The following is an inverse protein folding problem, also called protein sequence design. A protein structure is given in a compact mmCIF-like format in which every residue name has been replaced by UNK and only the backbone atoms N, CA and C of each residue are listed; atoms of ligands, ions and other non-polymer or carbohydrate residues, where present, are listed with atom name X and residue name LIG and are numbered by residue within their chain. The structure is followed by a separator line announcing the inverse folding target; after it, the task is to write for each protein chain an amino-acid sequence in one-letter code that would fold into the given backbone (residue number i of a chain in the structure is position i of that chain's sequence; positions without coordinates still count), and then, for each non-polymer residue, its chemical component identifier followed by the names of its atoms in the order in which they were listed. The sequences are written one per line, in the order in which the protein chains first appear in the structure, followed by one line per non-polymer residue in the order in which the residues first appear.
data_IF_901891976832
#
_entry.id   IF_901891976832
#
_cell.length_a   1.000
_cell.length_b   1.000
_cell.length_c   1.000
_cell.angle_alpha   90.00
_cell.angle_beta   90.00
_cell.angle_gamma   90.00
#
_symmetry.space_group_name_H-M   'P 1'
#
loop_
_entity.id
_entity.type
_entity.pdbx_description
1 polymer ?
#
# COMPACT_ATOMS: atom_id res chain seq x y z
N UNK A 1 -3.52 11.10 -63.87
CA UNK A 1 -3.68 9.82 -62.86
C UNK A 1 -3.78 9.91 -62.05
N UNK A 2 -5.36 9.49 -61.74
CA UNK A 2 -5.97 9.24 -60.09
C UNK A 2 -4.96 8.62 -59.43
N UNK A 3 -4.92 8.79 -57.96
CA UNK A 3 -3.59 7.67 -56.87
C UNK A 3 -5.13 7.06 -56.84
N UNK A 4 -5.01 5.74 -56.70
CA UNK A 4 -5.79 5.15 -55.42
C UNK A 4 -6.31 5.15 -54.51
N UNK A 5 -6.85 6.12 -53.49
CA UNK A 5 -6.92 5.69 -52.45
C UNK A 5 -6.79 4.36 -51.36
N UNK A 6 -6.00 4.00 -51.12
CA UNK A 6 -5.81 2.66 -50.84
C UNK A 6 -6.69 2.62 -49.47
N UNK A 7 -8.08 1.65 -49.68
CA UNK A 7 -9.13 1.57 -48.30
C UNK A 7 -8.04 0.90 -47.23
N UNK A 8 -7.50 1.73 -46.53
CA UNK A 8 -7.46 1.41 -45.26
C UNK A 8 -8.50 1.11 -44.30
N UNK A 9 -8.67 -0.22 -43.68
CA UNK A 9 -9.74 -0.90 -43.00
C UNK A 9 -10.19 -0.15 -41.63
N UNK A 10 -11.67 -0.23 -41.34
CA UNK A 10 -11.92 0.41 -40.74
C UNK A 10 -11.99 0.12 -38.70
N UNK A 11 -12.13 0.53 -37.71
CA UNK A 11 -11.87 -0.18 -36.30
C UNK A 11 -13.15 -0.58 -36.52
N UNK A 12 -14.50 0.17 -36.88
CA UNK A 12 -15.85 -1.03 -36.76
C UNK A 12 -16.31 -1.38 -37.75
N UNK A 13 -15.74 -1.55 -38.79
CA UNK A 13 -15.64 -2.90 -39.60
C UNK A 13 -14.85 -4.06 -39.58
N UNK A 14 -15.70 -5.16 -39.59
CA UNK A 14 -14.46 -6.45 -39.31
C UNK A 14 -14.11 -7.08 -40.86
N UNK A 15 -12.68 -7.19 -40.62
CA UNK A 15 -12.05 -7.88 -42.10
C UNK A 15 -12.41 -9.08 -42.16
N UNK A 16 -13.26 -8.68 -43.32
CA UNK A 16 -13.81 -10.52 -44.00
C UNK A 16 -12.64 -11.25 -44.18
N UNK A 17 -11.72 -10.76 -44.99
CA UNK A 17 -10.18 -11.88 -44.83
C UNK A 17 -9.56 -12.13 -43.46
N UNK A 18 -10.14 -11.45 -42.00
CA UNK A 18 -9.35 -12.45 -41.20
C UNK A 18 -10.23 -13.13 -40.66
N UNK A 19 -11.57 -13.11 -41.05
CA UNK A 19 -12.28 -14.05 -40.25
C UNK A 19 -13.26 -15.08 -40.67
N UNK A 20 -12.69 -16.29 -40.07
CA UNK A 20 -13.52 -17.75 -40.25
C UNK A 20 -15.41 -17.58 -39.53
N UNK A 21 -15.90 -17.26 -40.74
CA UNK A 21 -17.60 -17.26 -40.36
C UNK A 21 -17.95 -18.45 -39.88
N UNK A 22 -18.08 -19.34 -40.37
CA UNK A 22 -18.60 -20.99 -39.96
C UNK A 22 -18.15 -21.47 -38.57
N UNK A 23 -16.87 -20.71 -37.99
CA UNK A 23 -15.84 -21.17 -36.69
C UNK A 23 -16.70 -20.14 -36.14
N UNK A 24 -16.95 -18.94 -36.19
CA UNK A 24 -17.53 -17.62 -35.26
C UNK A 24 -19.12 -18.03 -35.22
N UNK A 25 -19.72 -18.77 -36.10
CA UNK A 25 -21.00 -18.58 -36.25
C UNK A 25 -21.20 -20.28 -34.96
N UNK A 26 -20.09 -21.12 -35.11
CA UNK A 26 -20.20 -22.30 -34.34
C UNK A 26 -20.27 -21.68 -32.53
N UNK A 27 -18.79 -20.91 -32.72
CA UNK A 27 -18.41 -20.55 -31.11
C UNK A 27 -20.13 -19.79 -30.36
N UNK A 28 -20.52 -18.90 -31.27
CA UNK A 28 -21.55 -17.92 -30.70
C UNK A 28 -23.08 -19.06 -30.48
N UNK A 29 -23.09 -20.02 -31.62
CA UNK A 29 -24.50 -20.81 -30.96
C UNK A 29 -24.25 -21.86 -30.08
N UNK A 30 -22.87 -22.73 -30.30
CA UNK A 30 -22.69 -23.84 -29.34
C UNK A 30 -22.91 -23.37 -27.55
N UNK A 31 -22.37 -21.83 -27.41
CA UNK A 31 -23.29 -21.31 -26.23
C UNK A 31 -24.39 -21.09 -25.73
N UNK A 32 -25.42 -21.06 -26.87
CA UNK A 32 -26.59 -21.21 -26.32
C UNK A 32 -27.21 -22.28 -25.97
N UNK A 33 -26.86 -23.93 -27.25
CA UNK A 33 -27.24 -24.96 -26.62
C UNK A 33 -27.03 -25.82 -25.36
N UNK A 34 -25.63 -25.27 -25.05
CA UNK A 34 -25.38 -25.32 -23.73
C UNK A 34 -26.21 -24.75 -22.43
N UNK A 35 -27.13 -23.99 -22.67
CA UNK A 35 -27.95 -23.33 -21.12
C UNK A 35 -29.23 -24.01 -20.96
N UNK A 36 -30.17 -25.28 -22.01
CA UNK A 36 -30.87 -25.87 -21.21
C UNK A 36 -30.54 -27.21 -21.18
N UNK A 37 -29.59 -27.27 -20.72
CA UNK A 37 -29.38 -29.01 -20.33
C UNK A 37 -28.11 -28.49 -19.02
N UNK A 38 -28.70 -27.70 -18.07
CA UNK A 38 -28.45 -27.72 -16.56
C UNK A 38 -28.90 -28.90 -15.85
N UNK A 39 -28.44 -29.99 -15.94
CA UNK A 39 -28.01 -31.44 -14.86
C UNK A 39 -27.78 -32.80 -15.92
N UNK A 40 -26.47 -32.59 -16.05
CA UNK A 40 -25.85 -33.50 -16.14
C UNK A 40 -24.56 -33.26 -16.64
N UNK A 41 -23.72 -33.64 -15.30
CA UNK A 41 -22.46 -33.63 -15.57
C UNK A 41 -22.02 -34.97 -16.62
N UNK A 42 -21.73 -34.36 -17.76
CA UNK A 42 -21.36 -35.68 -18.94
C UNK A 42 -19.94 -35.70 -18.82
N UNK A 43 -19.27 -36.93 -17.93
CA UNK A 43 -17.89 -36.97 -18.23
C UNK A 43 -17.76 -37.66 -19.25
N UNK A 44 -17.20 -36.32 -20.31
CA UNK A 44 -17.35 -36.72 -21.85
C UNK A 44 -15.91 -37.91 -21.74
N UNK A 45 -15.96 -39.26 -22.51
CA UNK A 45 -15.47 -39.97 -22.79
C UNK A 45 -13.95 -39.51 -23.55
N UNK A 46 -13.10 -40.16 -23.23
CA UNK A 46 -11.79 -39.50 -23.81
C UNK A 46 -11.54 -39.97 -25.24
N UNK A 47 -12.38 -40.71 -26.08
CA UNK A 47 -13.04 -40.87 -27.55
C UNK A 47 -13.75 -39.87 -27.98
N UNK A 48 -14.57 -39.33 -27.69
CA UNK A 48 -15.26 -38.05 -28.02
C UNK A 48 -14.65 -36.87 -28.08
N UNK A 49 -13.81 -36.50 -27.11
CA UNK A 49 -12.67 -35.40 -27.12
C UNK A 49 -11.85 -35.71 -28.45
N UNK A 50 -11.11 -37.16 -28.03
CA UNK A 50 -10.16 -37.53 -29.52
C UNK A 50 -10.89 -37.22 -30.90
N UNK A 51 -12.22 -37.59 -30.56
CA UNK A 51 -13.23 -37.82 -32.00
C UNK A 51 -13.44 -35.90 -32.55
N UNK A 52 -13.54 -35.46 -31.50
CA UNK A 52 -13.89 -33.96 -31.97
C UNK A 52 -12.84 -33.28 -31.91
N UNK A 53 -11.65 -33.39 -31.89
CA UNK A 53 -10.45 -33.13 -32.03
C UNK A 53 -9.85 -33.48 -33.46
N UNK A 54 -9.87 -35.25 -33.97
CA UNK A 54 -9.54 -35.43 -35.12
C UNK A 54 -10.56 -34.67 -36.32
N UNK A 55 -11.78 -34.27 -35.93
CA UNK A 55 -12.53 -34.05 -36.63
C UNK A 55 -12.69 -32.98 -36.89
N UNK A 56 -11.98 -31.71 -36.37
CA UNK A 56 -11.77 -30.52 -36.23
C UNK A 56 -10.17 -30.07 -36.86
N UNK A 57 -9.60 -31.14 -36.70
CA UNK A 57 -8.26 -31.35 -37.52
C UNK A 57 -8.61 -31.56 -39.10
N UNK A 58 -9.66 -32.42 -39.31
CA UNK A 58 -9.87 -32.79 -40.70
C UNK A 58 -10.23 -31.31 -41.59
N UNK A 59 -11.18 -30.98 -40.85
CA UNK A 59 -11.80 -29.88 -41.20
C UNK A 59 -11.21 -28.59 -41.54
N UNK A 60 -10.80 -27.96 -40.21
CA UNK A 60 -9.78 -26.57 -39.91
C UNK A 60 -8.18 -26.72 -40.46
N UNK A 61 -7.99 -28.02 -40.56
CA UNK A 61 -5.97 -28.32 -40.80
C UNK A 61 -5.32 -27.95 -39.51
N UNK A 62 -5.38 -28.62 -38.48
CA UNK A 62 -4.14 -29.01 -37.69
C UNK A 62 -4.39 -28.27 -36.25
N UNK A 63 -5.57 -27.07 -35.93
CA UNK A 63 -5.67 -26.40 -34.81
C UNK A 63 -6.77 -26.57 -34.19
N UNK A 64 -7.35 -27.57 -33.31
CA UNK A 64 -8.46 -27.91 -32.53
C UNK A 64 -8.23 -26.80 -31.49
N UNK A 65 -6.98 -26.00 -31.03
CA UNK A 65 -6.70 -24.88 -30.28
C UNK A 65 -7.09 -23.83 -31.40
N UNK A 66 -6.92 -23.92 -32.50
CA UNK A 66 -7.11 -21.89 -32.78
C UNK A 66 -8.73 -22.36 -32.80
N UNK A 67 -9.60 -23.35 -32.77
CA UNK A 67 -11.21 -23.28 -32.68
C UNK A 67 -11.91 -22.30 -31.77
N UNK A 68 -11.22 -22.94 -30.89
CA UNK A 68 -11.69 -22.15 -29.25
C UNK A 68 -10.99 -20.63 -29.15
N UNK A 69 -10.06 -20.30 -29.75
CA UNK A 69 -8.97 -19.20 -29.29
C UNK A 69 -9.54 -18.07 -30.74
N UNK A 70 -10.05 -18.76 -31.92
CA UNK A 70 -10.17 -17.63 -32.82
C UNK A 70 -11.28 -16.68 -32.65
N UNK A 71 -10.79 -15.22 -32.55
CA UNK A 71 -11.58 -13.89 -33.09
C UNK A 71 -12.76 -14.18 -33.03
N UNK A 72 -14.04 -13.74 -32.85
CA UNK A 72 -15.28 -14.06 -33.27
C UNK A 72 -14.91 -12.56 -34.45
N UNK A 73 -14.86 -11.38 -34.05
CA UNK A 73 -14.16 -10.54 -35.07
C UNK A 73 -12.96 -10.05 -35.12
N UNK A 74 -12.46 -10.02 -36.23
CA UNK A 74 -11.31 -9.95 -36.90
C UNK A 74 -11.14 -8.31 -37.21
N UNK A 75 -10.33 -7.20 -36.62
CA UNK A 75 -9.73 -5.71 -36.80
C UNK A 75 -8.66 -5.64 -37.35
N UNK A 76 -8.60 -5.14 -38.53
CA UNK A 76 -7.10 -4.88 -38.98
C UNK A 76 -6.50 -3.78 -38.20
N UNK A 77 -6.97 -2.71 -37.28
CA UNK A 77 -6.53 -1.88 -36.02
C UNK A 77 -6.47 -2.19 -34.95
N UNK A 78 -5.88 -2.33 -33.85
CA UNK A 78 -5.19 -2.72 -32.83
C UNK A 78 -6.23 -1.00 -32.49
N UNK A 79 -6.97 -1.04 -31.14
CA UNK A 79 -7.53 -0.01 -29.94
C UNK A 79 -6.12 0.97 -30.18
N UNK A 80 -6.33 2.41 -30.27
CA UNK A 80 -5.33 3.57 -29.72
C UNK A 80 -5.47 3.06 -28.00
N UNK A 81 -4.05 3.14 -27.96
CA UNK A 81 -4.34 3.71 -26.50
C UNK A 81 -4.54 4.40 -25.41
N UNK A 82 -5.73 4.60 -24.37
CA UNK A 82 -5.96 5.56 -24.21
C UNK A 82 -5.12 6.60 -23.57
N UNK A 83 -5.39 7.68 -23.47
CA UNK A 83 -4.85 8.93 -23.49
C UNK A 83 -4.15 8.83 -21.96
N UNK A 84 -2.75 9.12 -21.75
CA UNK A 84 -2.05 9.03 -21.08
C UNK A 84 -2.40 9.77 -19.73
N UNK A 85 -3.37 10.79 -19.96
CA UNK A 85 -4.34 10.97 -18.95
C UNK A 85 -6.10 10.54 -18.10
N UNK A 86 -6.09 9.70 -18.71
CA UNK A 86 -7.17 8.94 -18.47
C UNK A 86 -6.97 8.05 -17.23
N UNK A 87 -7.32 8.79 -16.22
CA UNK A 87 -7.26 7.49 -15.05
C UNK A 87 -8.76 6.93 -14.64
N UNK A 88 -9.06 5.71 -14.58
CA UNK A 88 -10.20 4.99 -14.08
C UNK A 88 -10.43 5.38 -13.13
N UNK A 89 -11.30 5.90 -12.07
CA UNK A 89 -11.86 6.64 -11.15
C UNK A 89 -12.36 5.36 -10.70
N UNK A 90 -12.83 4.39 -11.24
CA UNK A 90 -14.24 3.27 -10.70
C UNK A 90 -13.47 2.20 -10.00
N UNK A 91 -12.26 2.07 -9.95
CA UNK A 91 -11.27 0.98 -10.16
C UNK A 91 -11.63 0.42 -8.18
N UNK A 92 -11.48 1.55 -7.45
CA UNK A 92 -11.51 1.94 -6.46
C UNK A 92 -13.27 1.12 -5.25
N UNK A 93 -14.39 1.02 -6.14
CA UNK A 93 -15.61 0.25 -5.55
C UNK A 93 -15.77 -1.18 -6.05
N UNK A 94 -15.05 -1.75 -7.43
CA UNK A 94 -15.24 -2.84 -7.33
C UNK A 94 -14.12 -4.21 -7.12
N UNK A 95 -13.24 -3.60 -6.67
CA UNK A 95 -11.76 -4.29 -6.34
C UNK A 95 -11.99 -5.26 -5.11
N UNK A 96 -12.83 -5.00 -4.18
CA UNK A 96 -12.92 -5.67 -2.85
C UNK A 96 -12.98 -7.18 -3.01
N UNK A 97 -13.77 -7.62 -4.58
CA UNK A 97 -14.00 -9.03 -4.71
C UNK A 97 -12.82 -9.57 -5.94
N UNK A 98 -11.70 -8.85 -5.69
CA UNK A 98 -11.29 -9.82 -7.37
C UNK A 98 -10.08 -10.48 -6.98
N UNK A 99 -9.81 -10.48 -5.24
CA UNK A 99 -8.49 -11.46 -5.20
C UNK A 99 -9.41 -12.97 -5.29
N UNK A 100 -10.34 -13.41 -5.75
CA UNK A 100 -10.51 -15.05 -6.10
C UNK A 100 -11.29 -14.65 -7.43
N UNK A 101 -10.83 -13.83 -8.05
CA UNK A 101 -11.18 -13.83 -9.48
C UNK A 101 -9.80 -13.76 -10.84
N UNK A 102 -8.73 -13.29 -10.05
CA UNK A 102 -7.70 -13.72 -11.19
C UNK A 102 -7.21 -14.83 -11.50
N UNK A 103 -7.91 -16.03 -11.72
CA UNK A 103 -7.25 -17.34 -12.75
C UNK A 103 -7.23 -16.65 -14.22
N UNK A 104 -5.69 -15.77 -14.46
CA UNK A 104 -5.63 -15.87 -15.70
C UNK A 104 -3.98 -15.22 -15.09
N UNK A 105 -2.97 -16.50 -15.70
CA UNK A 105 -1.91 -16.12 -15.91
C UNK A 105 -1.01 -14.85 -15.83
N UNK A 106 -0.90 -15.34 -14.48
CA UNK A 106 0.63 -14.58 -13.81
C UNK A 106 1.47 -15.77 -12.72
N UNK A 107 2.28 -15.74 -13.06
CA UNK A 107 3.23 -16.70 -12.41
C UNK A 107 3.01 -17.20 -10.81
N UNK A 108 2.54 -17.97 -10.38
CA UNK A 108 2.23 -18.11 -8.85
C UNK A 108 3.00 -19.55 -9.00
N UNK A 109 4.33 -19.60 -9.07
CA UNK A 109 5.07 -20.41 -8.40
C UNK A 109 5.83 -19.63 -6.27
N UNK A 110 4.56 -19.74 -6.36
CA UNK A 110 5.24 -19.43 -4.45
C UNK A 110 4.72 -20.97 -4.23
N UNK A 111 5.40 -21.33 -3.59
CA UNK A 111 5.95 -23.20 -3.00
C UNK A 111 5.56 -23.11 -1.42
N UNK A 112 5.15 -21.54 -0.98
CA UNK A 112 4.79 -21.58 0.56
C UNK A 112 3.70 -21.00 0.56
N UNK A 113 2.60 -22.18 1.06
CA UNK A 113 1.19 -21.74 1.18
C UNK A 113 1.15 -20.54 2.84
N UNK A 114 0.82 -19.18 2.28
CA UNK A 114 0.37 -18.50 3.80
C UNK A 114 -1.17 -18.50 4.08
N UNK A 115 -1.46 -18.38 5.18
CA UNK A 115 -2.79 -18.50 5.55
C UNK A 115 -3.32 -17.02 4.87
N UNK A 116 -5.21 -17.55 4.51
CA UNK A 116 -5.44 -16.19 3.72
C UNK A 116 -6.62 -15.95 5.46
N UNK A 117 -6.64 -16.31 6.16
CA UNK A 117 -7.25 -15.65 7.57
C UNK A 117 -6.45 -15.90 9.03
N UNK A 118 -6.85 -14.06 9.27
CA UNK A 118 -5.88 -13.30 10.33
C UNK A 118 -5.33 -14.86 11.14
N UNK A 119 -4.62 -14.96 12.11
CA UNK A 119 -4.41 -15.59 13.14
C UNK A 119 -5.16 -15.61 14.83
N UNK A 120 -5.48 -14.10 14.64
CA UNK A 120 -6.22 -13.29 16.07
C UNK A 120 -6.80 -12.01 15.57
N UNK A 121 -7.80 -12.01 16.17
CA UNK A 121 -8.38 -10.62 15.79
C UNK A 121 -8.50 -10.12 17.05
N UNK A 122 -8.34 -8.44 17.23
CA UNK A 122 -8.23 -8.04 18.39
C UNK A 122 -9.42 -6.98 18.48
N UNK A 123 -10.07 -6.62 19.33
CA UNK A 123 -11.11 -5.30 19.22
C UNK A 123 -10.05 -4.05 19.65
N UNK A 124 -9.95 -3.12 18.89
CA UNK A 124 -9.91 -1.85 19.07
C UNK A 124 -10.66 -0.98 19.06
N UNK A 125 -12.12 -0.95 19.90
CA UNK A 125 -12.82 0.16 20.55
C UNK A 125 -12.87 1.63 20.62
N UNK A 126 -12.84 2.46 19.80
CA UNK A 126 -12.96 3.97 19.77
C UNK A 126 -11.34 4.23 19.27
N UNK A 127 -11.08 3.77 18.42
CA UNK A 127 -9.63 4.04 17.21
C UNK A 127 -10.43 4.90 16.88
N UNK A 128 -9.45 6.15 16.50
CA UNK A 128 -9.76 7.38 15.69
C UNK A 128 -9.68 6.79 14.29
N UNK A 129 -10.62 6.87 13.27
CA UNK A 129 -10.52 7.02 11.79
C UNK A 129 -10.11 8.29 11.50
N UNK A 130 -8.76 8.40 11.47
CA UNK A 130 -7.77 9.60 10.69
C UNK A 130 -6.58 8.99 10.21
N UNK A 131 -6.67 9.12 9.08
CA UNK A 131 -5.10 8.30 8.07
C UNK A 131 -4.11 9.38 8.45
N UNK A 132 -4.18 10.01 9.08
CA UNK A 132 -2.59 11.07 9.74
C UNK A 132 -2.23 10.07 10.87
N UNK A 133 -2.67 9.93 11.46
CA UNK A 133 -2.33 8.99 13.02
C UNK A 133 -1.86 7.91 13.03
N UNK A 134 -0.87 8.05 13.71
CA UNK A 134 0.17 6.62 13.94
C UNK A 134 -0.20 5.94 15.44
N UNK A 135 -1.60 4.98 15.53
CA UNK A 135 -1.83 4.92 16.65
C UNK A 135 -1.49 3.71 17.38
N UNK A 136 -0.58 2.71 16.69
CA UNK A 136 0.05 1.19 16.91
C UNK A 136 1.20 1.08 16.52
N UNK A 137 2.10 0.86 17.51
CA UNK A 137 3.29 0.28 17.55
C UNK A 137 3.85 -1.10 18.03
N UNK A 138 4.85 -1.87 17.60
CA UNK A 138 4.62 -3.41 18.29
C UNK A 138 6.21 -3.28 18.62
N UNK A 139 6.56 -3.53 20.35
CA UNK A 139 7.81 -3.59 20.79
C UNK A 139 8.99 -4.78 20.74
N UNK A 140 10.13 -4.85 20.75
CA UNK A 140 10.85 -5.54 20.78
C UNK A 140 10.64 -6.60 21.80
N UNK A 141 9.75 -6.54 22.68
CA UNK A 141 9.71 -7.43 24.06
C UNK A 141 7.73 -7.95 23.24
N UNK A 142 7.82 -8.09 22.73
CA UNK A 142 6.56 -8.75 22.18
C UNK A 142 5.00 -7.76 22.87
N UNK A 143 4.98 -6.80 23.38
CA UNK A 143 4.17 -6.08 23.52
C UNK A 143 3.57 -5.19 22.59
N UNK A 144 2.23 -4.83 22.03
CA UNK A 144 1.83 -4.02 20.85
C UNK A 144 0.70 -3.10 22.39
N UNK A 145 1.34 -1.67 21.76
CA UNK A 145 0.79 -0.14 22.27
C UNK A 145 -0.57 -0.13 21.15
N UNK A 146 -1.32 0.03 21.62
CA UNK A 146 -2.66 0.59 21.20
C UNK A 146 -3.26 2.12 21.54
N UNK A 147 -3.22 2.91 20.72
CA UNK A 147 -3.81 4.05 20.99
C UNK A 147 -5.40 4.75 20.63
N UNK A 148 -6.34 4.42 21.82
CA UNK A 148 -7.44 4.17 21.78
C UNK A 148 -8.23 5.48 22.57
N UNK A 149 -8.28 6.34 21.16
CA UNK A 149 -8.63 7.74 21.80
C UNK A 149 -7.59 8.57 22.96
N UNK A 150 -8.22 8.72 23.99
CA UNK A 150 -7.54 9.31 25.32
C UNK A 150 -6.90 8.08 25.95
N UNK A 151 -6.87 6.71 25.82
CA UNK A 151 -6.10 6.12 26.71
C UNK A 151 -5.31 5.10 25.95
N UNK A 152 -4.30 4.62 26.49
CA UNK A 152 -3.16 3.76 25.34
C UNK A 152 -3.31 2.44 26.39
N UNK A 153 -3.58 1.48 25.42
CA UNK A 153 -3.49 0.40 25.89
C UNK A 153 -2.52 -0.54 25.73
N UNK A 154 -1.43 -1.44 26.40
CA UNK A 154 -0.81 -2.65 25.94
C UNK A 154 -1.38 -3.97 25.87
N UNK A 155 -1.01 -4.81 24.59
CA UNK A 155 -1.28 -5.63 24.67
C UNK A 155 -0.02 -6.89 24.52
N UNK A 156 0.17 -7.64 25.56
CA UNK A 156 1.04 -8.75 25.66
C UNK A 156 1.09 -10.02 24.47
N UNK A 157 1.76 -10.30 23.49
CA UNK A 157 1.55 -11.32 22.29
C UNK A 157 1.46 -12.65 22.94
N UNK A 158 2.68 -12.85 23.71
CA UNK A 158 3.36 -13.84 25.00
C UNK A 158 2.17 -14.59 25.64
N UNK A 159 1.59 -13.64 26.23
CA UNK A 159 0.49 -14.02 27.75
C UNK A 159 -1.02 -14.08 27.29
N UNK A 160 -1.03 -13.13 26.50
CA UNK A 160 -2.64 -12.54 25.60
C UNK A 160 -2.97 -11.13 26.98
N UNK A 161 -2.24 -11.02 27.82
CA UNK A 161 -2.74 -10.11 28.93
C UNK A 161 -2.45 -8.64 27.97
N UNK A 162 -3.75 -7.80 28.83
CA UNK A 162 -4.10 -6.16 28.35
C UNK A 162 -3.74 -5.10 29.80
N UNK A 163 -2.96 -4.79 29.64
CA UNK A 163 -2.94 -3.71 30.43
C UNK A 163 -3.33 -2.25 30.04
N UNK A 164 -3.80 -1.46 30.58
CA UNK A 164 -3.62 0.34 30.54
C UNK A 164 -2.75 0.79 30.80
N UNK A 165 -1.83 1.46 30.22
CA UNK A 165 -1.01 2.28 30.89
C UNK A 165 -1.50 3.51 31.32
N UNK A 166 -1.84 4.73 30.59
CA UNK A 166 -2.84 5.53 31.08
C UNK A 166 -4.23 5.91 30.15
N UNK A 167 -4.43 7.14 30.89
CA UNK A 167 -5.64 7.60 30.68
C UNK A 167 -5.46 8.80 30.38
N UNK A 168 -5.62 9.88 29.36
CA UNK A 168 -5.55 11.17 29.57
C UNK A 168 -6.53 11.89 30.32
N UNK A 169 -6.39 12.58 31.58
CA UNK A 169 -7.34 13.49 32.06
C UNK A 169 -8.32 14.01 30.91
N UNK A 170 -9.81 14.28 32.15
CA UNK A 170 -10.55 14.65 31.28
C UNK A 170 -10.64 16.57 31.07
N UNK A 171 -10.09 16.92 31.58
CA UNK A 171 -9.38 18.34 32.09
C UNK A 171 -9.41 18.92 30.35
N UNK A 172 -9.56 18.64 29.71
CA UNK A 172 -9.42 19.46 28.13
C UNK A 172 -10.49 18.11 26.74
N UNK A 173 -11.34 18.62 26.69
CA UNK A 173 -12.57 17.48 26.08
C UNK A 173 -11.75 17.15 24.53
N UNK A 174 -10.43 17.74 23.85
CA UNK A 174 -10.37 17.40 22.89
C UNK A 174 -8.75 16.63 22.84
N UNK A 175 -8.55 16.61 24.06
CA UNK A 175 -7.41 16.12 24.01
C UNK A 175 -7.08 14.33 23.65
N UNK A 176 -6.21 13.61 23.08
CA UNK A 176 -6.70 12.51 22.55
C UNK A 176 -4.87 12.42 21.71
N UNK A 177 -4.41 10.92 21.72
CA UNK A 177 -3.18 10.16 21.17
C UNK A 177 -3.13 10.39 19.60
N UNK A 178 -2.32 11.21 19.37
CA UNK A 178 -1.95 11.25 17.71
C UNK A 178 -1.03 9.92 16.96
N UNK A 179 0.18 9.43 17.55
CA UNK A 179 0.66 8.48 17.71
C UNK A 179 1.93 7.71 18.42
N UNK A 180 2.24 6.79 18.02
CA UNK A 180 2.79 5.92 19.41
C UNK A 180 4.30 5.41 18.45
N UNK A 181 5.44 5.18 19.46
CA UNK A 181 6.44 4.86 18.89
C UNK A 181 7.55 3.83 20.15
N UNK A 182 7.73 2.52 19.97
CA UNK A 182 8.26 2.19 20.94
C UNK A 182 10.05 2.54 20.20
N UNK A 183 10.95 2.62 22.11
CA UNK A 183 12.13 2.59 21.67
C UNK A 183 13.00 1.08 21.50
N UNK A 184 13.87 1.11 20.65
CA UNK A 184 14.27 -0.12 20.28
C UNK A 184 14.74 -1.56 20.96
N UNK A 185 14.65 -1.22 22.17
CA UNK A 185 14.76 -2.04 23.58
C UNK A 185 13.12 -2.27 24.37
N UNK A 186 12.59 -1.82 23.93
CA UNK A 186 10.78 -1.91 24.07
C UNK A 186 10.40 -1.67 25.80
N UNK A 187 11.72 -0.85 26.13
CA UNK A 187 11.49 -0.10 27.60
C UNK A 187 10.75 0.81 27.79
N UNK A 188 10.91 2.19 26.68
CA UNK A 188 10.46 3.52 26.37
C UNK A 188 9.14 3.55 25.75
N UNK A 189 8.17 4.13 25.78
CA UNK A 189 7.22 4.49 24.83
C UNK A 189 7.03 5.82 24.33
N UNK A 190 7.54 6.09 23.26
CA UNK A 190 6.91 7.82 23.08
C UNK A 190 5.47 8.00 22.75
N UNK A 191 5.22 8.73 23.06
CA UNK A 191 3.57 8.82 23.21
C UNK A 191 3.32 10.34 22.30
N UNK A 192 2.67 10.97 21.04
CA UNK A 192 2.79 12.09 20.80
C UNK A 192 0.80 12.79 20.95
N UNK A 193 0.55 13.67 20.82
CA UNK A 193 -0.63 14.25 21.33
C UNK A 193 -1.45 14.90 20.28
N UNK A 194 -2.47 15.57 21.06
CA UNK A 194 -3.31 16.46 19.87
C UNK A 194 -2.84 17.95 20.90
N UNK A 195 -2.54 17.92 22.19
CA UNK A 195 -2.05 18.93 22.84
C UNK A 195 -0.57 19.45 22.87
N UNK A 196 -0.06 18.83 21.23
CA UNK A 196 1.27 19.42 20.89
C UNK A 196 2.48 18.81 21.61
N UNK A 197 2.27 17.87 22.86
CA UNK A 197 3.38 17.32 23.64
C UNK A 197 3.55 15.91 23.07
N UNK A 198 4.98 15.67 23.27
CA UNK A 198 5.64 14.28 23.06
C UNK A 198 6.11 14.08 24.70
N UNK A 199 5.64 12.92 24.90
CA UNK A 199 5.48 12.29 25.95
C UNK A 199 6.30 11.15 26.27
N UNK A 200 6.83 10.52 27.19
CA UNK A 200 8.08 9.60 27.66
C UNK A 200 7.26 8.23 28.46
N UNK A 201 6.95 7.67 28.40
CA UNK A 201 6.46 6.40 29.46
C UNK A 201 7.46 5.47 29.82
N UNK A 202 7.78 4.99 31.14
CA UNK A 202 8.27 3.90 31.14
C UNK A 202 6.99 3.01 31.13
N UNK A 203 7.06 1.83 31.10
CA UNK A 203 6.38 1.03 31.12
C UNK A 203 6.33 0.05 31.92
N UNK A 204 8.07 -0.07 32.56
CA UNK A 204 7.92 -1.08 33.40
C UNK A 204 7.67 -0.71 34.41
N UNK A 205 7.58 0.87 34.76
CA UNK A 205 7.23 1.25 36.02
C UNK A 205 5.55 2.22 36.21
N UNK A 206 4.95 1.88 34.79
CA UNK A 206 3.40 2.67 34.75
C UNK A 206 3.59 3.54 34.77
N UNK A 207 4.82 4.80 34.80
CA UNK A 207 4.48 6.15 34.70
C UNK A 207 4.91 6.69 33.86
N UNK A 208 4.88 8.07 33.58
CA UNK A 208 5.30 9.28 32.75
C UNK A 208 6.95 9.88 33.26
N UNK A 209 7.80 9.79 32.39
CA UNK A 209 9.40 9.89 32.81
C UNK A 209 9.26 11.33 32.29
N UNK A 210 8.78 11.52 30.96
CA UNK A 210 9.26 12.96 30.36
C UNK A 210 7.85 13.33 29.79
N UNK A 211 7.45 14.91 29.39
CA UNK A 211 7.00 15.69 28.86
C UNK A 211 7.89 16.81 27.82
N UNK A 212 7.83 16.75 26.71
CA UNK A 212 8.43 17.57 25.95
C UNK A 212 7.59 18.01 24.81
N UNK A 213 7.81 19.72 24.88
CA UNK A 213 6.71 20.62 24.29
C UNK A 213 7.87 21.50 23.15
N UNK A 214 7.04 21.99 22.43
CA UNK A 214 8.04 22.72 21.03
C UNK A 214 7.14 23.23 19.75
N UNK A 215 6.51 21.91 19.84
CA UNK A 215 5.46 22.04 18.06
C UNK A 215 4.01 22.92 18.35
N UNK A 216 3.71 23.43 17.47
CA UNK A 216 2.18 24.64 17.68
C UNK A 216 1.24 24.01 17.22
N UNK A 217 1.30 21.98 16.93
CA UNK A 217 -0.11 21.48 16.51
C UNK A 217 0.23 20.02 16.54
N UNK A 218 -0.99 19.36 16.45
CA UNK A 218 -0.70 17.91 17.36
C UNK A 218 0.60 16.77 16.50
N UNK A 219 1.17 15.74 17.05
CA UNK A 219 2.22 15.55 16.69
C UNK A 219 1.75 14.15 16.29
N UNK A 220 1.81 13.69 15.05
CA UNK A 220 1.15 12.61 14.06
C UNK A 220 1.99 11.83 13.76
N UNK A 221 3.21 12.35 13.59
CA UNK A 221 4.34 11.08 13.62
C UNK A 221 5.83 11.13 14.82
N UNK A 222 6.09 9.75 15.05
CA UNK A 222 7.24 9.42 15.83
C UNK A 222 8.20 8.54 15.04
N UNK A 223 9.72 8.55 15.47
CA UNK A 223 10.23 7.55 14.91
C UNK A 223 11.14 7.53 16.03
N UNK A 224 12.03 6.72 16.75
CA UNK A 224 13.30 6.72 17.52
C UNK A 224 14.34 6.22 16.60
N UNK A 225 15.38 6.98 16.47
CA UNK A 225 17.03 6.71 16.56
C UNK A 225 18.15 6.81 17.75
N UNK A 226 17.90 4.99 18.36
CA UNK A 226 18.95 5.09 19.52
C UNK A 226 18.10 6.38 21.09
N UNK A 227 18.83 7.34 21.36
CA UNK A 227 18.32 8.02 22.20
C UNK A 227 17.80 9.40 21.28
N UNK A 228 17.53 9.85 20.27
CA UNK A 228 16.60 10.49 19.93
C UNK A 228 15.22 10.09 19.54
N UNK A 229 14.30 10.70 19.96
CA UNK A 229 13.08 10.80 18.69
C UNK A 229 12.92 11.51 18.12
N UNK A 230 12.65 11.31 16.73
CA UNK A 230 12.06 12.13 15.74
C UNK A 230 10.90 12.33 16.00
N UNK A 231 9.93 13.45 16.04
CA UNK A 231 8.39 13.84 16.19
C UNK A 231 8.36 14.93 14.96
N UNK A 232 7.24 14.48 13.84
CA UNK A 232 6.33 15.22 12.93
C UNK A 232 5.26 15.79 13.07
N UNK A 233 4.37 17.30 13.14
CA UNK A 233 3.51 17.32 12.97
C UNK A 233 2.88 17.93 12.10
N UNK A 234 1.60 18.43 12.79
CA UNK A 234 0.63 18.75 11.61
C UNK A 234 1.05 21.14 11.56
N UNK A 235 1.85 20.89 12.30
CA UNK A 235 2.95 22.37 12.45
C UNK A 235 3.98 22.51 11.28
N UNK A 236 4.03 21.24 10.11
CA UNK A 236 4.98 21.25 9.24
C UNK A 236 6.35 20.46 9.61
N UNK A 237 6.35 21.05 10.49
CA UNK A 237 7.91 20.67 11.19
C UNK A 237 8.06 19.03 11.59
N UNK A 238 9.49 19.14 11.57
CA UNK A 238 9.83 17.69 12.25
C UNK A 238 10.94 18.24 13.12
N UNK A 239 10.91 17.64 15.01
CA UNK A 239 11.63 18.16 15.70
C UNK A 239 12.23 16.93 15.52
N UNK A 240 13.65 17.17 16.16
CA UNK A 240 14.50 16.18 16.90
C UNK A 240 14.93 16.06 18.62
N UNK A 241 14.75 15.25 19.33
CA UNK A 241 14.50 15.67 20.94
C UNK A 241 15.65 14.26 21.79
N UNK A 242 16.76 14.60 21.91
CA UNK A 242 17.13 13.68 22.60
C UNK A 242 16.78 13.79 24.05
N UNK A 243 16.55 12.81 24.30
CA UNK A 243 15.67 12.58 25.58
C UNK A 243 16.47 12.45 27.05
N UNK A 244 17.68 12.52 26.99
CA UNK A 244 18.80 12.35 27.87
C UNK A 244 19.35 13.89 27.92
N UNK A 245 18.94 14.79 27.06
CA UNK A 245 19.26 16.33 27.96
C UNK A 245 18.10 16.88 28.49
N UNK A 246 18.43 18.13 29.64
CA UNK A 246 17.18 18.71 30.05
C UNK A 246 16.50 19.87 28.88
N UNK A 247 17.45 20.48 28.00
CA UNK A 247 17.26 20.81 26.90
C UNK A 247 16.86 19.84 25.85
N UNK A 248 15.78 19.23 25.44
CA UNK A 248 15.46 18.25 24.92
C UNK A 248 15.62 18.62 23.06
N UNK A 249 15.39 19.49 22.69
CA UNK A 249 15.25 20.30 21.01
C UNK A 249 16.58 20.32 21.02
N UNK A 250 17.07 19.69 19.95
CA UNK A 250 17.97 19.46 19.35
C UNK A 250 18.57 19.73 18.23
N UNK A 251 17.44 19.66 17.11
CA UNK A 251 16.93 20.17 15.88
C UNK A 251 15.61 20.84 15.67
N UNK A 252 14.93 21.38 14.58
CA UNK A 252 14.48 21.17 13.77
C UNK A 252 14.76 21.43 12.34
N UNK A 253 13.79 20.55 11.67
CA UNK A 253 13.62 20.34 10.00
C UNK A 253 12.41 20.65 9.31
N UNK A 254 12.63 21.72 8.51
CA UNK A 254 11.64 22.42 7.86
C UNK A 254 11.91 21.83 6.26
N UNK A 255 10.30 21.39 5.83
CA UNK A 255 10.81 20.85 4.38
C UNK A 255 9.33 20.24 4.06
N UNK A 256 8.34 20.26 4.50
CA UNK A 256 6.50 19.97 4.38
C UNK A 256 6.10 21.13 4.54
N UNK A 257 5.13 21.57 3.81
CA UNK A 257 4.14 22.47 4.15
C UNK A 257 2.75 22.01 4.54
N UNK A 258 2.57 20.90 4.65
CA UNK A 258 1.34 20.44 5.79
C UNK A 258 1.90 19.50 6.72
N UNK A 259 0.67 19.15 7.06
CA UNK A 259 1.21 17.68 8.17
C UNK A 259 1.83 16.60 7.90
N UNK A 260 3.35 16.35 8.86
CA UNK A 260 4.18 15.37 8.59
C UNK A 260 3.44 13.98 9.24
N UNK A 261 2.77 12.79 8.77
CA UNK A 261 2.24 11.95 8.91
C UNK A 261 2.39 10.93 8.95
N UNK A 262 3.83 10.31 7.56
CA UNK A 262 5.20 9.36 7.52
C UNK A 262 6.35 10.14 8.16
N UNK A 263 6.87 8.83 9.17
CA UNK A 263 8.60 9.42 9.57
C UNK A 263 8.85 7.77 9.87
N UNK A 264 9.93 7.96 9.81
CA UNK A 264 11.04 6.65 9.86
C UNK A 264 12.04 6.76 9.36
N UNK A 265 13.20 6.74 10.93
CA UNK A 265 14.53 6.30 10.66
C UNK A 265 14.86 5.06 10.29
N UNK A 266 16.21 4.99 9.19
CA UNK A 266 17.05 3.85 8.70
C UNK A 266 17.34 2.61 10.00
N UNK A 267 17.21 1.91 9.37
CA UNK A 267 17.82 0.68 10.29
C UNK A 267 19.63 1.21 10.91
N UNK A 268 20.05 1.75 10.16
CA UNK A 268 21.22 2.08 10.35
C UNK A 268 21.61 3.49 11.39
N UNK A 269 20.58 4.01 11.20
CA UNK A 269 20.58 5.54 12.05
C UNK A 269 21.34 6.13 11.09
N UNK A 270 21.40 6.14 9.79
CA UNK A 270 22.27 7.10 9.10
C UNK A 270 21.34 8.02 8.13
N UNK A 271 19.51 7.93 7.91
CA UNK A 271 18.87 8.38 7.23
C UNK A 271 17.89 8.78 7.63
N UNK A 272 16.86 9.72 8.24
CA UNK A 272 15.35 9.96 8.27
C UNK A 272 14.52 9.87 6.97
N UNK A 273 13.29 9.69 6.96
CA UNK A 273 12.89 9.61 6.16
C UNK A 273 11.47 9.99 6.72
N UNK A 274 10.84 11.29 5.76
CA UNK A 274 9.72 11.72 6.17
C UNK A 274 8.74 12.24 4.68
N UNK A 275 7.41 11.71 5.12
CA UNK A 275 6.58 12.07 4.55
C UNK A 275 5.45 12.89 4.94
N UNK A 276 4.57 13.68 3.82
CA UNK A 276 3.84 14.77 4.07
C UNK A 276 2.34 14.36 3.50
N UNK A 277 1.89 15.34 3.83
CA UNK A 277 0.40 15.62 3.00
C UNK A 277 0.30 16.37 2.38
N UNK A 278 1.74 17.41 1.82
CA UNK A 278 1.94 17.76 1.19
C UNK A 278 2.41 16.98 -0.99
N UNK A 279 2.37 15.87 -0.33
CA UNK A 279 2.44 14.81 -1.40
C UNK A 279 4.04 14.99 -1.27
N UNK A 280 5.07 15.31 -0.21
CA UNK A 280 6.45 15.32 -0.68
C UNK A 280 6.93 13.76 0.04
N UNK A 281 8.11 13.47 -0.29
CA UNK A 281 8.37 12.36 0.97
C UNK A 281 10.47 13.16 0.29
N UNK A 282 10.78 13.48 1.84
CA UNK A 282 11.90 14.20 1.79
C UNK A 282 13.27 12.62 2.77
N UNK A 283 14.25 13.23 2.05
CA UNK A 283 15.16 11.78 2.57
C UNK A 283 16.36 12.69 3.51
N UNK A 284 16.67 12.94 4.77
CA UNK A 284 17.77 13.41 5.42
C UNK A 284 18.60 12.55 6.04
N UNK A 285 19.60 13.09 6.08
CA UNK A 285 20.78 12.62 6.62
C UNK A 285 20.85 13.13 8.30
N UNK A 286 21.71 11.90 8.82
CA UNK A 286 21.81 12.59 10.04
C UNK A 286 22.88 13.58 10.30
N UNK A 287 22.01 14.44 11.73
CA UNK A 287 22.99 15.85 11.87
C UNK A 287 22.98 16.80 10.80
N UNK A 288 22.37 16.78 9.44
CA UNK A 288 21.60 17.53 8.62
C UNK A 288 20.16 18.18 8.40
N UNK A 289 20.03 19.31 8.77
CA UNK A 289 18.67 20.25 8.60
C UNK A 289 18.02 20.07 7.20
N UNK A 290 19.02 20.26 6.03
CA UNK A 290 18.20 19.79 4.50
C UNK A 290 18.03 19.05 4.18
N UNK A 291 17.03 18.49 3.93
CA UNK A 291 16.89 17.53 3.20
C UNK A 291 17.87 17.27 1.72
N UNK A 292 18.61 15.94 2.07
CA UNK A 292 19.39 15.13 1.30
C UNK A 292 18.45 15.25 -0.35
N UNK A 293 17.34 14.89 -0.01
CA UNK A 293 16.22 14.55 -1.17
C UNK A 293 14.64 14.87 -1.18
N UNK A 294 14.47 15.88 -1.78
CA UNK A 294 12.93 16.05 -1.83
C UNK A 294 12.17 15.51 -3.68
N UNK A 295 11.50 14.83 -3.00
CA UNK A 295 10.70 13.53 -3.75
C UNK A 295 9.22 14.06 -4.15
N UNK A 296 8.89 14.39 -5.22
CA UNK A 296 7.84 15.11 -5.37
C UNK A 296 6.68 13.77 -6.22
N UNK A 297 7.45 12.55 -6.59
CA UNK A 297 6.40 12.00 -7.40
C UNK A 297 5.42 11.29 -6.97
N UNK A 298 4.82 11.00 -5.56
CA UNK A 298 3.46 10.98 -5.46
C UNK A 298 2.52 12.35 -5.83
N UNK A 299 1.19 12.08 -5.84
CA UNK A 299 0.01 12.51 -6.10
C UNK A 299 -0.74 12.63 -4.82
N UNK A 300 -0.28 12.30 -3.74
CA UNK A 300 -1.24 12.17 -2.53
C UNK A 300 -0.41 12.05 -1.90
N UNK A 301 -0.95 11.95 0.04
CA UNK A 301 -0.10 12.14 1.04
C UNK A 301 0.59 10.99 1.33
N UNK A 302 2.16 11.08 1.70
CA UNK A 302 2.72 9.60 2.12
C UNK A 302 2.69 9.31 3.07
N UNK A 303 2.06 8.82 4.19
CA UNK A 303 2.18 8.36 5.24
C UNK A 303 2.81 6.61 5.37
N UNK A 304 2.96 6.38 4.16
CA UNK A 304 3.64 4.54 4.10
C UNK A 304 4.77 4.76 4.17
N UNK A 305 5.68 4.78 4.81
CA UNK A 305 7.18 4.81 4.76
C UNK A 305 7.72 3.80 5.58
N UNK A 306 8.61 2.87 4.91
CA UNK A 306 9.37 1.99 4.89
C UNK A 306 10.63 2.06 4.42
N UNK A 307 11.94 1.26 5.49
CA UNK A 307 13.21 1.09 5.30
C UNK A 307 13.43 -0.39 4.95
N UNK A 308 14.03 -0.91 3.82
CA UNK A 308 14.70 -1.75 3.71
C UNK A 308 15.63 -2.82 4.89
N UNK A 309 15.28 -3.73 5.60
CA UNK A 309 16.59 -4.13 6.93
C UNK A 309 17.45 -4.38 6.16
N UNK A 310 18.05 -5.04 4.99
CA UNK A 310 18.64 -5.50 4.40
C UNK A 310 19.58 -5.01 3.27
N UNK A 311 18.95 -3.98 3.01
CA UNK A 311 19.82 -3.20 1.72
C UNK A 311 19.72 -1.82 2.16
N UNK A 312 20.50 -1.17 2.85
CA UNK A 312 20.93 0.23 2.78
C UNK A 312 20.94 1.28 1.97
N UNK A 313 20.12 2.44 2.27
CA UNK A 313 19.82 2.93 1.01
C UNK A 313 18.65 2.63 -0.02
N UNK A 314 17.64 1.66 -0.04
CA UNK A 314 17.02 0.63 0.03
C UNK A 314 15.35 1.58 0.54
N UNK A 315 14.71 2.54 0.10
CA UNK A 315 13.39 2.98 0.54
C UNK A 315 12.38 2.54 -0.11
N UNK A 316 11.06 2.26 0.85
CA UNK A 316 9.30 2.00 0.00
C UNK A 316 8.91 2.91 0.46
N UNK A 317 7.84 3.60 -0.30
CA UNK A 317 6.92 4.77 0.23
C UNK A 317 5.23 4.74 -0.63
N UNK A 318 4.55 4.73 -0.09
CA UNK A 318 2.99 4.23 -0.61
C UNK A 318 2.62 5.53 -0.98
N UNK A 319 1.93 5.83 -1.77
CA UNK A 319 0.86 7.67 -2.05
C UNK A 319 -0.52 7.22 -1.17
N UNK A 320 -1.49 7.77 -0.86
CA UNK A 320 -2.34 7.51 -0.53
C UNK A 320 -3.52 7.64 -1.60
N UNK A 321 -4.88 7.86 -1.16
CA UNK A 321 -6.39 7.27 -2.23
C UNK A 321 -6.34 7.68 -3.60
N UNK A 322 -5.52 8.81 -3.68
CA UNK A 322 -5.43 9.28 -4.88
C UNK A 322 -4.17 9.05 -6.19
N UNK A 323 -3.10 8.64 -5.05
CA UNK A 323 -1.91 8.10 -5.75
C UNK A 323 -1.80 6.75 -5.96
N UNK A 324 -2.21 5.88 -5.06
CA UNK A 324 -2.66 4.11 -5.28
C UNK A 324 -1.10 3.59 -5.83
N UNK A 325 0.14 4.12 -5.54
CA UNK A 325 1.59 3.49 -5.73
C UNK A 325 2.70 3.25 -4.80
N UNK A 326 3.10 2.40 -4.86
CA UNK A 326 3.94 1.93 -4.16
C UNK A 326 5.44 2.08 -4.98
N UNK A 327 6.37 3.03 -4.30
CA UNK A 327 7.36 3.17 -4.99
C UNK A 327 8.44 2.94 -4.22
N UNK A 328 9.94 2.27 -5.17
CA UNK A 328 10.99 2.04 -4.42
C UNK A 328 11.78 3.00 -4.70
N UNK A 329 12.92 3.34 -3.90
CA UNK A 329 14.19 4.15 -4.06
C UNK A 329 15.50 4.47 -3.64
N UNK A 330 15.90 4.25 -4.31
CA UNK A 330 17.75 4.34 -3.94
C UNK A 330 17.97 5.40 -3.24
N UNK A 331 18.14 6.28 -2.02
CA UNK A 331 18.35 7.35 -1.44
C UNK A 331 20.27 7.67 -1.24
N UNK A 332 20.49 6.87 -2.05
CA UNK A 332 22.14 7.04 -2.57
C UNK A 332 22.18 8.18 -3.85
N UNK A 333 21.31 7.53 -4.87
CA UNK A 333 21.33 8.07 -6.15
C UNK A 333 20.01 9.31 -6.28
N UNK A 334 19.11 9.04 -5.40
CA UNK A 334 17.56 9.88 -5.34
C UNK A 334 16.90 9.26 -6.35
N UNK A 335 17.00 7.98 -6.95
CA UNK A 335 16.75 7.43 -8.08
C UNK A 335 15.54 6.44 -7.84
N UNK A 336 14.50 7.16 -8.55
CA UNK A 336 12.73 5.83 -8.30
C UNK A 336 12.88 4.32 -9.03
N UNK A 337 12.58 3.37 -8.47
CA UNK A 337 12.02 2.61 -8.94
C UNK A 337 10.35 2.36 -9.05
N UNK A 338 9.54 2.46 -10.16
CA UNK A 338 8.21 2.49 -9.89
C UNK A 338 7.98 1.00 -10.18
N UNK A 339 6.97 0.29 -9.14
CA UNK A 339 6.54 -1.22 -9.31
C UNK A 339 4.83 -0.34 -9.12
N UNK A 340 4.15 -0.87 -10.46
CA UNK A 340 2.49 -1.20 -10.15
C UNK A 340 2.34 -1.64 -9.49
N UNK A 341 1.53 -2.01 -8.57
CA UNK A 341 0.53 -3.60 -7.88
C UNK A 341 -0.58 -3.54 -8.61
#
# INVERSE_FOLDING_TARGET
MNTAKMMTGDRFIPDRNGINFDISHFNLTSSSSSKENVQQVQIASPAKERFQSSLSDAMFGGDASAVKSTKVLAFKHKAPAASASFQNQMRTLYSANKAAAAKGTASTSSTRRLPSVADKVLDAPGIRDDYYLNLLDWSAQNTLAVALDRSLYLWNATTSDIDMLFEMPDTDADDYITSVSWMADGNILAVGTNSNEVQLWDVAKGRQVRTMKGHQDRVSSLSWNRAIVSSGSRDTTIMHHDVRLAQHQIAVLEGHTQEVCGLKWSEDGTQLASGGNDNILNVWDEGRTEARFRLDHHTSAVKAVAWCPWQAGLLASGGGAADRCIKMWNTRSGAVQVKYA
#
